data_IF_627831502208
#
_entry.id   IF_627831502208
#
_cell.length_a   1.000
_cell.length_b   1.000
_cell.length_c   1.000
_cell.angle_alpha   90.00
_cell.angle_beta   90.00
_cell.angle_gamma   90.00
#
_symmetry.space_group_name_H-M   'P 1'
#
loop_
_entity.id
_entity.type
_entity.pdbx_description
1 polymer ?
#
# COMPACT_ATOMS: atom_id res chain seq x y z
N UNK A 1 -20.11 -0.91 -50.47
CA UNK A 1 -19.08 0.06 -49.66
C UNK A 1 -19.56 -1.31 -48.08
N UNK A 2 -19.04 -2.13 -47.69
CA UNK A 2 -19.60 -3.16 -46.91
C UNK A 2 -19.25 -1.89 -45.19
N UNK A 3 -19.94 -1.57 -44.45
CA UNK A 3 -19.53 -0.90 -43.30
C UNK A 3 -19.07 -1.81 -42.33
N UNK A 4 -17.41 -1.86 -41.89
CA UNK A 4 -16.55 -2.64 -40.88
C UNK A 4 -17.11 -2.12 -39.67
N UNK A 5 -18.29 -3.80 -39.33
CA UNK A 5 -18.56 -3.57 -37.65
C UNK A 5 -17.72 -3.40 -37.08
N UNK A 6 -16.81 -2.32 -36.29
CA UNK A 6 -16.03 -1.76 -35.17
C UNK A 6 -16.48 -2.78 -34.20
N UNK A 7 -15.10 -3.76 -34.14
CA UNK A 7 -15.17 -5.10 -32.67
C UNK A 7 -15.07 -3.90 -31.63
N UNK A 8 -15.77 -3.51 -31.09
CA UNK A 8 -15.98 -2.68 -30.01
C UNK A 8 -15.52 -3.85 -28.80
N UNK A 9 -14.19 -3.68 -28.27
CA UNK A 9 -13.77 -4.58 -27.61
C UNK A 9 -14.98 -4.91 -26.34
N UNK A 10 -15.55 -6.15 -26.07
CA UNK A 10 -16.41 -6.33 -25.11
C UNK A 10 -15.37 -5.06 -23.63
N UNK A 11 -16.30 -4.85 -22.73
CA UNK A 11 -15.96 -4.07 -21.68
C UNK A 11 -15.02 -4.78 -20.89
N UNK A 12 -13.58 -4.30 -21.12
CA UNK A 12 -12.71 -5.42 -19.73
C UNK A 12 -13.16 -5.61 -18.89
N UNK A 13 -14.15 -6.69 -18.13
CA UNK A 13 -14.40 -6.81 -17.38
C UNK A 13 -13.38 -6.62 -15.88
N UNK A 14 -14.05 -5.23 -15.71
CA UNK A 14 -13.83 -4.44 -14.49
C UNK A 14 -14.03 -5.45 -13.29
N UNK A 15 -12.97 -6.14 -13.00
CA UNK A 15 -12.78 -6.74 -11.74
C UNK A 15 -12.95 -6.18 -10.61
N UNK A 16 -14.38 -6.08 -10.12
CA UNK A 16 -14.82 -4.94 -9.07
C UNK A 16 -14.38 -6.50 -7.70
N UNK A 17 -12.76 -6.07 -7.75
CA UNK A 17 -12.58 -6.47 -5.93
C UNK A 17 -13.15 -6.39 -5.09
N UNK A 18 -13.84 -6.94 -4.29
CA UNK A 18 -14.13 -7.16 -2.96
C UNK A 18 -12.87 -6.28 -2.38
N UNK A 19 -13.30 -5.00 -1.62
CA UNK A 19 -12.12 -4.56 -1.20
C UNK A 19 -11.48 -5.31 0.16
N UNK A 20 -12.08 -5.78 0.88
CA UNK A 20 -11.24 -6.78 2.02
C UNK A 20 -10.78 -8.19 1.18
N UNK A 21 -10.62 -8.21 0.19
CA UNK A 21 -10.03 -9.26 -0.39
C UNK A 21 -8.78 -9.25 -0.84
N UNK A 22 -8.40 -7.51 -1.34
CA UNK A 22 -7.29 -7.07 -2.37
C UNK A 22 -5.91 -7.58 -1.54
N UNK A 23 -6.25 -7.55 -0.36
CA UNK A 23 -4.93 -7.63 0.58
C UNK A 23 -4.14 -9.46 0.05
N UNK A 24 -5.65 -10.30 0.34
CA UNK A 24 -5.02 -11.25 0.46
C UNK A 24 -4.82 -11.53 -1.20
N UNK A 25 -5.68 -11.34 -2.11
CA UNK A 25 -5.21 -11.34 -3.25
C UNK A 25 -3.96 -11.55 -4.14
N UNK A 26 -3.42 -9.85 -3.49
CA UNK A 26 -1.57 -9.30 -3.71
C UNK A 26 -0.82 -10.15 -3.31
N UNK A 27 -0.93 -10.77 -2.17
CA UNK A 27 0.21 -11.82 -1.44
C UNK A 27 -0.15 -13.23 -2.68
N UNK A 28 -1.51 -13.46 -2.81
CA UNK A 28 -1.15 -14.76 -3.56
C UNK A 28 -0.50 -14.29 -5.06
N UNK A 29 -1.14 -13.33 -5.53
CA UNK A 29 -0.38 -12.95 -6.79
C UNK A 29 0.74 -12.73 -6.31
N UNK A 30 1.77 -12.26 -6.05
CA UNK A 30 3.13 -12.52 -5.25
C UNK A 30 3.68 -13.96 -5.50
N UNK A 31 3.12 -14.76 -4.33
CA UNK A 31 3.55 -16.34 -4.30
C UNK A 31 3.51 -16.97 -5.36
N UNK A 32 2.35 -16.81 -6.12
CA UNK A 32 2.05 -17.69 -7.85
C UNK A 32 2.52 -16.88 -8.94
N UNK A 33 3.05 -16.02 -8.55
CA UNK A 33 3.95 -15.15 -9.51
C UNK A 33 2.78 -14.52 -10.81
N UNK A 34 1.75 -13.86 -10.37
CA UNK A 34 1.04 -13.68 -11.48
C UNK A 34 0.71 -11.98 -11.77
N UNK A 35 1.80 -11.06 -12.32
CA UNK A 35 2.19 -10.40 -12.78
C UNK A 35 0.84 -8.84 -12.91
N UNK A 36 0.04 -9.66 -13.85
CA UNK A 36 -1.24 -8.93 -13.87
C UNK A 36 -2.00 -8.60 -13.11
N UNK A 37 -2.36 -9.82 -12.01
CA UNK A 37 -2.77 -9.59 -11.11
C UNK A 37 -2.56 -8.52 -9.61
N UNK A 38 -0.53 -8.89 -9.56
CA UNK A 38 -0.09 -7.71 -8.78
C UNK A 38 -0.20 -6.39 -9.01
N UNK A 39 0.15 -6.09 -10.45
CA UNK A 39 -0.32 -4.70 -10.58
C UNK A 39 -1.91 -4.27 -10.46
N UNK A 40 -2.45 -5.00 -10.44
CA UNK A 40 -4.08 -4.64 -10.38
C UNK A 40 -4.14 -4.15 -9.04
N UNK A 41 -3.79 -5.18 -8.04
CA UNK A 41 -3.76 -5.20 -6.46
C UNK A 41 -2.95 -4.06 -5.76
N UNK A 42 -2.29 -3.63 -6.51
CA UNK A 42 -0.96 -2.48 -6.15
C UNK A 42 -1.60 -1.18 -6.36
N UNK A 43 -1.92 -1.22 -7.68
CA UNK A 43 -2.72 0.20 -8.54
C UNK A 43 -4.05 0.21 -7.40
N UNK A 44 -4.57 -0.29 -7.01
CA UNK A 44 -5.75 -0.29 -5.86
C UNK A 44 -5.43 -0.45 -4.37
N UNK A 45 -4.01 -0.72 -4.15
CA UNK A 45 -3.34 -0.46 -2.59
C UNK A 45 -2.97 1.29 -2.97
N UNK A 46 -2.33 1.47 -4.23
CA UNK A 46 -2.09 2.89 -3.94
C UNK A 46 -3.64 3.98 -4.15
N UNK A 47 -4.37 3.37 -4.22
CA UNK A 47 -5.55 4.96 -4.98
C UNK A 47 -6.51 4.41 -3.48
N UNK A 48 -6.32 3.46 -2.69
CA UNK A 48 -7.06 3.22 -1.43
C UNK A 48 -6.26 3.58 -0.45
N UNK A 49 -5.09 4.09 -0.20
CA UNK A 49 -4.50 4.56 1.34
C UNK A 49 -4.96 5.50 1.69
N UNK A 50 -5.36 5.00 3.16
CA UNK A 50 -5.69 6.32 4.26
C UNK A 50 -5.32 5.71 5.31
N UNK A 51 -5.97 6.53 6.46
CA UNK A 51 -5.16 6.08 7.66
C UNK A 51 -5.67 5.10 8.17
N UNK A 52 -7.25 4.53 8.06
CA UNK A 52 -7.23 3.32 8.36
C UNK A 52 -6.88 2.35 7.97
N UNK A 53 -6.06 2.06 6.82
CA UNK A 53 -5.56 0.78 6.27
C UNK A 53 -4.15 0.77 5.61
N UNK A 54 -3.69 2.15 6.19
CA UNK A 54 -1.99 2.10 6.05
C UNK A 54 -0.96 0.86 6.76
N UNK A 55 -1.22 0.89 7.82
CA UNK A 55 -0.57 -0.62 8.75
C UNK A 55 -0.83 -1.64 7.68
N UNK A 56 -1.75 -1.89 7.86
CA UNK A 56 -1.93 -3.55 7.21
C UNK A 56 -1.39 -3.15 5.56
N UNK A 57 -1.37 -2.38 4.76
CA UNK A 57 -0.62 -2.28 3.70
C UNK A 57 1.04 -1.93 3.46
N UNK A 58 1.50 -1.25 4.90
CA UNK A 58 2.67 -1.36 5.17
C UNK A 58 3.17 -2.84 5.49
N UNK A 59 2.79 -3.36 5.97
CA UNK A 59 3.08 -4.92 6.56
C UNK A 59 3.04 -6.04 5.14
N UNK A 60 1.77 -6.02 3.94
CA UNK A 60 1.92 -6.29 2.96
C UNK A 60 3.08 -5.95 2.00
N UNK A 61 2.83 -4.54 2.24
CA UNK A 61 4.46 -4.41 0.96
C UNK A 61 5.67 -4.69 1.43
N UNK A 62 6.00 -5.07 3.08
CA UNK A 62 7.24 -5.74 3.40
C UNK A 62 7.26 -7.57 3.32
N UNK A 63 6.35 -8.54 3.06
CA UNK A 63 5.46 -9.04 3.02
C UNK A 63 6.31 -9.79 1.47
N UNK A 64 5.65 -8.61 0.73
CA UNK A 64 6.10 -8.89 -0.91
C UNK A 64 7.07 -8.03 -1.25
N UNK A 65 7.82 -7.52 -0.38
CA UNK A 65 8.98 -6.91 -0.77
C UNK A 65 8.94 -5.44 -1.82
N UNK A 66 7.21 -5.17 -1.83
CA UNK A 66 7.11 -4.35 -2.89
C UNK A 66 7.58 -2.73 -2.08
N UNK A 67 9.45 -2.10 -2.49
CA UNK A 67 9.57 -1.18 -2.14
C UNK A 67 9.16 0.03 -2.17
N UNK A 68 8.23 0.58 -3.45
CA UNK A 68 7.54 1.61 -3.90
C UNK A 68 6.20 2.13 -2.87
N UNK A 69 5.51 0.69 -2.71
CA UNK A 69 4.52 0.67 -1.75
C UNK A 69 4.50 0.89 -0.32
N UNK A 70 5.67 0.30 -0.16
CA UNK A 70 6.55 0.40 1.42
C UNK A 70 6.63 1.85 1.68
N UNK A 71 7.59 2.51 0.63
CA UNK A 71 7.74 4.05 0.75
C UNK A 71 6.82 5.07 1.24
N UNK A 72 6.15 4.24 0.18
CA UNK A 72 4.60 5.29 0.28
C UNK A 72 3.76 5.29 1.23
N UNK A 73 3.87 3.81 2.35
CA UNK A 73 3.12 3.49 3.49
C UNK A 73 3.59 4.24 4.42
N UNK A 74 5.31 4.58 4.53
CA UNK A 74 5.89 5.15 5.64
C UNK A 74 5.67 6.19 5.54
N UNK A 75 5.77 6.83 4.33
CA UNK A 75 5.74 8.53 4.09
C UNK A 75 4.12 8.75 4.17
N UNK A 76 3.60 8.14 4.01
CA UNK A 76 2.30 8.58 4.90
C UNK A 76 1.80 8.62 6.22
N UNK A 77 2.53 7.58 6.72
CA UNK A 77 2.35 7.50 8.70
C UNK A 77 3.30 8.78 8.87
N UNK A 78 4.73 8.67 8.63
CA UNK A 78 4.85 10.07 8.86
C UNK A 78 4.23 11.74 8.98
N UNK A 79 3.68 11.19 8.23
CA UNK A 79 2.82 12.93 7.94
C UNK A 79 1.83 12.99 8.97
N UNK A 80 1.19 11.83 9.33
CA UNK A 80 -0.04 11.68 10.63
C UNK A 80 0.63 10.73 11.76
N UNK A 81 1.83 10.97 11.62
CA UNK A 81 2.95 9.97 12.91
C UNK A 81 1.79 9.86 14.00
N UNK A 82 1.98 10.78 15.16
CA UNK A 82 0.65 11.12 16.00
C UNK A 82 -0.59 10.08 16.20
N UNK A 83 -1.52 10.31 15.24
CA UNK A 83 -2.65 9.69 14.61
C UNK A 83 -2.16 8.12 14.69
N UNK A 84 -1.76 8.09 14.01
CA UNK A 84 -0.77 6.15 13.94
C UNK A 84 -0.39 5.74 15.52
N UNK A 85 0.63 5.91 16.04
CA UNK A 85 0.81 5.45 16.60
C UNK A 85 0.52 5.48 17.96
N UNK A 86 -0.24 6.61 18.21
CA UNK A 86 -1.88 6.20 19.17
C UNK A 86 -2.97 5.21 18.86
N UNK A 87 -3.09 5.02 17.61
CA UNK A 87 -3.99 4.12 17.90
C UNK A 87 -4.14 3.20 18.35
N UNK A 88 -5.44 2.03 18.20
CA UNK A 88 -5.41 0.77 18.70
C UNK A 88 -5.35 -0.12 17.98
N UNK A 89 -5.02 0.50 16.55
CA UNK A 89 -4.54 -0.55 15.09
C UNK A 89 -2.99 -0.76 15.18
N UNK A 90 -2.32 0.31 15.93
CA UNK A 90 -1.00 0.36 15.76
C UNK A 90 -0.60 -0.86 17.03
N UNK A 91 -1.21 -0.61 18.42
CA UNK A 91 -1.02 -1.41 19.46
C UNK A 91 -1.00 -3.11 18.92
N UNK A 92 -1.93 -2.98 18.32
CA UNK A 92 -1.91 -4.70 18.12
C UNK A 92 -0.88 -5.01 16.18
N UNK A 93 -0.70 -4.28 15.75
CA UNK A 93 0.60 -3.87 14.86
C UNK A 93 1.74 -4.23 15.19
N UNK A 94 2.35 -3.55 15.87
CA UNK A 94 3.89 -3.13 16.55
C UNK A 94 4.29 -4.76 17.59
N UNK A 95 3.44 -4.91 17.88
CA UNK A 95 4.46 -6.62 18.60
C UNK A 95 4.28 -7.50 17.14
N UNK A 96 3.73 -7.83 16.85
CA UNK A 96 3.72 -9.00 15.50
C UNK A 96 4.95 -8.30 14.88
N UNK A 97 4.90 -6.86 14.67
CA UNK A 97 5.96 -6.21 13.35
C UNK A 97 7.00 -5.37 13.72
N UNK A 98 7.79 -5.91 15.06
CA UNK A 98 8.70 -5.42 15.49
C UNK A 98 9.66 -4.17 14.48
N UNK A 99 10.17 -4.98 13.29
CA UNK A 99 10.67 -4.18 12.31
C UNK A 99 10.38 -3.24 11.52
N UNK A 100 8.88 -3.33 11.59
CA UNK A 100 8.42 -2.22 10.75
C UNK A 100 8.17 -0.91 11.81
N UNK A 101 7.96 -1.31 12.80
CA UNK A 101 8.16 -0.33 14.06
C UNK A 101 9.39 0.43 14.40
N UNK A 102 10.31 0.10 14.15
CA UNK A 102 12.01 0.05 13.97
C UNK A 102 11.65 1.12 12.63
N UNK A 103 11.59 0.60 11.38
CA UNK A 103 11.40 1.13 10.73
C UNK A 103 10.79 2.73 10.56
N UNK A 104 9.69 2.58 10.83
CA UNK A 104 8.64 3.75 10.95
C UNK A 104 9.47 4.61 12.44
N UNK A 105 10.09 4.66 13.42
CA UNK A 105 10.33 5.58 14.11
C UNK A 105 11.99 5.64 13.07
N UNK A 106 12.52 5.43 12.61
CA UNK A 106 13.60 5.46 11.47
C UNK A 106 13.56 6.53 11.06
N UNK A 107 12.29 6.36 10.18
CA UNK A 107 12.04 7.38 9.11
C UNK A 107 11.17 8.59 9.55
N UNK A 108 10.84 8.43 10.70
CA UNK A 108 10.07 9.79 11.27
C UNK A 108 11.15 10.90 11.97
N UNK A 109 12.17 10.07 12.73
CA UNK A 109 13.31 10.63 12.43
C UNK A 109 14.39 11.40 11.59
N UNK A 110 14.25 10.72 10.56
CA UNK A 110 15.09 11.08 9.34
C UNK A 110 13.81 12.56 8.66
N UNK A 111 12.54 12.26 8.59
CA UNK A 111 11.87 13.14 8.14
C UNK A 111 12.08 14.20 9.27
N UNK A 112 12.10 14.00 10.17
CA UNK A 112 11.97 15.34 11.57
C UNK A 112 13.77 16.53 10.98
N UNK A 113 14.60 15.59 11.13
CA UNK A 113 16.06 15.93 10.76
C UNK A 113 16.21 16.94 9.85
N UNK A 114 15.64 16.25 8.20
CA UNK A 114 15.47 17.06 7.30
C UNK A 114 14.56 18.15 6.94
N UNK A 115 13.43 17.92 7.95
CA UNK A 115 12.72 19.47 7.88
C UNK A 115 13.81 20.54 8.91
N UNK A 116 14.41 20.06 9.68
CA UNK A 116 15.57 21.24 10.96
C UNK A 116 16.43 21.16 9.56
N UNK A 117 17.26 20.97 8.81
CA UNK A 117 18.21 21.59 8.20
C UNK A 117 17.84 22.71 6.79
N UNK A 118 15.95 21.81 6.21
CA UNK A 118 15.86 23.10 5.43
C UNK A 118 14.89 24.24 6.24
N UNK A 119 15.04 24.69 7.47
CA UNK A 119 14.24 25.34 8.14
C UNK A 119 13.06 25.32 7.71
N UNK A 120 12.25 24.31 7.92
CA UNK A 120 10.45 24.11 8.07
C UNK A 120 10.00 23.61 8.65
#
# INVERSE_FOLDING_TARGET
>A
MLDSDGCKAPPSDTITLPEKHAYSLFEASHKYDIPNLQDFCERYMFSSLNASNVLEILEISDVCSNKTLKETALNSIVRKMEDVVFSATYEGFAPNNLHLGVQITREFLMDAKTKRINGV
#
